data_IF_872038730343
#
_entry.id   IF_872038730343
#
_cell.length_a   1.000
_cell.length_b   1.000
_cell.length_c   1.000
_cell.angle_alpha   90.00
_cell.angle_beta   90.00
_cell.angle_gamma   90.00
#
_symmetry.space_group_name_H-M   'P 1'
#
loop_
_entity.id
_entity.type
_entity.pdbx_description
1 polymer ?
#
# COMPACT_ATOMS: atom_id res chain seq x y z
N UNK A 1 1.12 3.79 8.62
CA UNK A 1 0.74 4.10 10.32
C UNK A 1 0.54 2.89 10.86
N UNK A 2 0.18 1.55 10.68
CA UNK A 2 0.18 0.27 11.03
C UNK A 2 1.32 -0.08 11.62
N UNK A 3 2.33 -0.36 10.68
CA UNK A 3 4.04 -0.22 11.42
C UNK A 3 4.58 0.46 12.19
N UNK A 4 3.90 1.95 12.20
CA UNK A 4 4.19 2.49 13.32
C UNK A 4 3.62 2.26 14.65
N UNK A 5 2.03 2.11 14.59
CA UNK A 5 1.71 1.67 15.78
C UNK A 5 1.83 0.43 16.48
N UNK A 6 2.65 -0.59 15.67
CA UNK A 6 3.05 -1.99 15.99
C UNK A 6 4.22 -1.82 16.93
N UNK A 7 5.17 -0.69 16.35
CA UNK A 7 6.18 0.03 17.15
C UNK A 7 6.20 1.04 18.12
N UNK A 8 4.42 1.88 18.60
CA UNK A 8 4.26 2.18 19.63
C UNK A 8 3.47 1.24 20.44
N UNK A 9 3.01 0.15 19.80
CA UNK A 9 2.55 -1.03 21.30
C UNK A 9 3.75 -1.67 21.44
N UNK A 10 4.95 -2.36 21.01
CA UNK A 10 5.91 -2.42 21.82
C UNK A 10 6.50 -1.50 23.10
N UNK A 11 6.54 -0.04 22.67
CA UNK A 11 6.78 0.64 23.72
C UNK A 11 5.77 0.88 25.01
N UNK A 12 4.48 0.83 24.64
CA UNK A 12 3.47 1.07 24.98
C UNK A 12 3.26 -0.43 26.41
N UNK A 13 3.73 -1.41 25.78
CA UNK A 13 3.52 -2.38 26.36
C UNK A 13 4.82 -3.28 26.81
N UNK A 14 5.78 -2.51 26.56
CA UNK A 14 7.31 -3.29 27.51
C UNK A 14 6.61 -3.15 29.11
N UNK A 15 7.53 -4.26 29.20
CA UNK A 15 6.96 -4.94 30.92
C UNK A 15 7.95 -4.29 31.40
N UNK A 16 9.05 -3.75 31.52
CA UNK A 16 10.30 -3.43 31.99
C UNK A 16 10.12 -1.42 31.79
N UNK A 17 9.61 -1.53 30.76
CA UNK A 17 9.55 0.04 31.16
C UNK A 17 8.86 0.71 29.71
N UNK A 18 7.61 0.98 30.09
CA UNK A 18 6.53 1.38 29.40
C UNK A 18 6.36 2.68 29.17
N UNK A 19 6.30 2.94 27.80
CA UNK A 19 6.56 4.61 27.25
C UNK A 19 5.36 5.23 26.69
N UNK A 20 5.13 6.14 27.26
CA UNK A 20 4.16 6.92 26.28
C UNK A 20 4.68 6.82 24.37
N UNK A 21 3.93 7.18 24.05
CA UNK A 21 4.01 7.62 22.40
C UNK A 21 3.03 8.26 21.74
N UNK A 22 3.62 9.29 21.27
CA UNK A 22 2.41 9.75 20.04
C UNK A 22 2.64 9.96 19.05
N UNK A 23 2.08 9.51 17.86
CA UNK A 23 1.97 9.13 16.09
C UNK A 23 1.27 10.08 15.67
N UNK A 24 2.33 10.77 14.83
CA UNK A 24 1.65 11.45 13.73
C UNK A 24 1.62 10.84 12.31
N UNK A 25 0.25 11.31 11.58
CA UNK A 25 0.32 10.58 10.79
C UNK A 25 -0.55 11.29 9.67
N UNK A 26 -0.07 11.51 8.19
CA UNK A 26 -0.56 12.16 7.41
C UNK A 26 -2.35 11.81 7.46
N UNK A 27 -2.98 12.81 7.36
CA UNK A 27 -4.86 11.93 7.22
C UNK A 27 -5.16 12.84 5.87
N UNK A 28 -4.40 13.80 5.32
CA UNK A 28 -4.76 14.50 3.70
C UNK A 28 -3.63 15.16 3.31
N UNK A 29 -3.68 15.33 2.14
CA UNK A 29 -3.13 15.89 1.05
C UNK A 29 -3.57 16.56 0.24
N UNK A 30 -3.02 17.48 -0.01
CA UNK A 30 -3.03 18.76 -1.48
C UNK A 30 -2.25 19.39 -1.98
N UNK A 31 -2.17 19.14 -3.15
CA UNK A 31 -1.31 19.40 -4.17
C UNK A 31 -0.69 18.41 -4.15
N UNK A 32 1.26 18.67 -4.39
CA UNK A 32 2.35 17.93 -4.27
C UNK A 32 2.82 17.57 -3.40
N UNK A 33 2.67 16.19 -2.08
CA UNK A 33 3.44 16.08 -0.72
C UNK A 33 4.27 15.17 -1.15
N UNK A 34 5.66 15.07 -0.06
CA UNK A 34 6.92 14.36 -0.66
C UNK A 34 6.29 12.95 0.06
N UNK A 35 5.39 12.31 0.67
CA UNK A 35 4.88 11.49 0.92
C UNK A 35 3.04 10.99 0.96
N UNK A 36 2.90 10.31 0.85
CA UNK A 36 1.15 9.62 0.72
C UNK A 36 0.66 9.87 1.94
N UNK A 37 -0.72 9.80 1.97
CA UNK A 37 -1.47 9.68 3.17
C UNK A 37 -0.93 8.23 4.13
N UNK A 38 -1.89 8.47 4.89
CA UNK A 38 -1.32 6.88 6.45
C UNK A 38 0.38 7.09 6.60
N UNK A 39 1.18 7.42 5.64
CA UNK A 39 2.50 7.60 6.31
C UNK A 39 2.51 8.64 7.64
N UNK A 40 3.64 7.62 8.74
CA UNK A 40 3.74 7.86 9.93
C UNK A 40 5.23 7.80 10.38
N UNK A 41 5.06 9.03 11.88
CA UNK A 41 6.31 9.08 12.37
C UNK A 41 5.48 8.61 14.06
N UNK A 42 6.56 8.30 14.97
CA UNK A 42 6.39 7.64 16.41
C UNK A 42 7.29 8.82 17.25
N UNK A 43 6.88 9.56 17.91
CA UNK A 43 8.05 10.23 19.01
C UNK A 43 6.88 9.49 20.58
N UNK A 44 8.75 9.32 21.32
CA UNK A 44 8.47 8.57 22.41
C UNK A 44 8.31 9.40 24.08
N UNK A 45 7.85 8.91 25.08
CA UNK A 45 7.87 9.92 25.95
C UNK A 45 9.42 10.48 26.62
N UNK A 46 10.66 9.60 25.72
CA UNK A 46 12.11 10.01 25.98
C UNK A 46 12.43 11.16 25.12
N UNK A 47 11.82 11.17 23.26
CA UNK A 47 12.36 12.34 22.70
C UNK A 47 12.96 11.02 21.21
N UNK A 48 12.75 9.95 21.47
CA UNK A 48 12.85 8.76 20.63
C UNK A 48 12.04 8.73 19.34
N UNK A 49 12.78 8.88 18.10
CA UNK A 49 11.77 9.07 17.38
C UNK A 49 11.98 7.94 15.98
N UNK A 50 10.88 7.70 15.43
CA UNK A 50 10.60 6.40 14.29
C UNK A 50 9.70 7.02 13.12
N UNK A 51 10.76 6.66 11.98
CA UNK A 51 9.72 6.95 10.84
C UNK A 51 9.97 8.79 10.62
N UNK A 52 9.44 9.00 9.11
CA UNK A 52 9.56 10.73 8.83
C UNK A 52 8.43 10.62 7.48
N UNK A 53 7.25 12.03 7.59
CA UNK A 53 6.98 12.92 7.04
C UNK A 53 6.87 13.34 5.79
N UNK A 54 7.97 13.64 5.88
CA UNK A 54 8.14 14.56 4.58
C UNK A 54 9.61 14.58 3.92
N UNK A 55 11.05 13.67 4.93
CA UNK A 55 12.03 13.78 4.59
C UNK A 55 12.79 14.98 4.98
N UNK A 56 12.40 15.90 6.30
CA UNK A 56 13.19 16.62 6.67
C UNK A 56 12.35 17.90 6.87
N UNK A 57 11.52 18.54 5.99
CA UNK A 57 10.92 19.62 6.10
C UNK A 57 9.73 20.04 7.49
N UNK A 58 9.25 19.09 7.70
CA UNK A 58 8.20 19.12 8.82
C UNK A 58 8.66 18.77 9.72
N UNK A 59 9.52 17.60 9.79
CA UNK A 59 9.79 17.07 11.14
C UNK A 59 9.80 17.67 12.49
N UNK A 60 10.80 18.71 12.51
CA UNK A 60 10.93 19.54 13.37
C UNK A 60 9.57 19.95 14.19
N UNK A 61 8.32 20.80 13.33
CA UNK A 61 7.08 21.21 13.84
C UNK A 61 6.38 20.03 14.12
N UNK A 62 6.56 18.92 13.41
CA UNK A 62 5.85 17.80 13.89
C UNK A 62 6.16 16.58 15.12
N UNK A 63 7.54 17.13 15.59
CA UNK A 63 7.97 16.47 16.56
C UNK A 63 7.68 17.60 18.08
N UNK A 64 7.63 18.69 18.27
CA UNK A 64 6.93 19.49 18.92
C UNK A 64 5.48 19.22 19.20
N UNK A 65 4.51 19.26 18.06
CA UNK A 65 3.14 19.00 18.14
C UNK A 65 3.05 17.33 19.05
N UNK A 66 4.20 16.49 18.70
CA UNK A 66 3.71 15.65 19.18
C UNK A 66 4.09 15.58 20.82
N UNK A 67 4.94 16.22 21.54
CA UNK A 67 5.63 16.62 22.86
C UNK A 67 4.52 17.31 23.01
N UNK A 68 3.90 18.25 22.71
CA UNK A 68 2.55 19.24 23.44
C UNK A 68 1.27 17.86 23.43
N UNK A 69 1.28 17.16 22.41
CA UNK A 69 0.59 16.15 22.01
C UNK A 69 0.56 14.88 23.63
N UNK A 70 1.83 14.46 23.93
CA UNK A 70 2.19 13.81 25.28
C UNK A 70 1.76 14.71 26.38
N UNK A 71 1.98 15.89 26.27
CA UNK A 71 1.54 16.24 27.83
C UNK A 71 0.52 16.83 27.94
N UNK A 72 -0.65 17.19 26.92
CA UNK A 72 -2.01 17.21 27.28
C UNK A 72 -2.57 16.04 27.16
N UNK A 73 -2.09 14.97 26.83
CA UNK A 73 -2.88 13.61 26.32
C UNK A 73 -4.18 13.86 25.50
N UNK A 74 -4.11 15.01 24.39
CA UNK A 74 -5.51 14.93 23.33
C UNK A 74 -4.23 15.29 21.86
N UNK A 75 -5.29 14.61 21.35
CA UNK A 75 -5.10 14.78 19.83
C UNK A 75 -5.19 15.81 19.29
N UNK A 76 -4.56 15.84 18.26
CA UNK A 76 -4.04 17.07 17.23
C UNK A 76 -4.52 17.00 15.77
N UNK A 77 -5.04 17.82 14.49
CA UNK A 77 -5.16 17.85 13.53
C UNK A 77 -4.08 19.16 13.04
N UNK A 78 -2.85 18.83 12.70
CA UNK A 78 -1.80 20.23 12.26
C UNK A 78 -2.02 20.38 10.80
N UNK A 79 -1.78 21.75 10.15
CA UNK A 79 -1.69 21.52 8.76
C UNK A 79 -0.60 22.03 8.61
N UNK A 80 0.25 21.88 7.72
CA UNK A 80 1.76 22.02 7.29
C UNK A 80 1.67 22.35 5.57
N UNK A 81 2.05 23.44 5.04
CA UNK A 81 1.85 23.81 3.85
C UNK A 81 2.47 25.39 3.24
N UNK A 82 2.02 25.46 2.53
CA UNK A 82 2.49 27.17 1.71
C UNK A 82 1.57 28.31 2.33
N UNK A 83 1.63 28.64 3.45
CA UNK A 83 0.16 29.94 3.38
C UNK A 83 1.48 31.63 3.29
N UNK A 84 0.88 31.97 1.94
CA UNK A 84 1.04 33.70 2.03
C UNK A 84 1.26 34.51 2.92
N UNK A 85 0.84 34.06 4.20
CA UNK A 85 0.34 35.17 4.97
C UNK A 85 1.51 35.06 6.54
N UNK A 86 2.10 33.39 6.76
CA UNK A 86 2.95 33.58 7.66
C UNK A 86 4.04 33.35 6.90
N UNK A 87 5.42 33.99 6.89
CA UNK A 87 6.77 34.42 6.83
C UNK A 87 7.46 33.27 7.76
N UNK A 88 6.78 32.87 9.07
CA UNK A 88 7.48 31.48 9.80
C UNK A 88 6.39 30.04 9.40
N UNK A 89 5.98 29.50 8.61
CA UNK A 89 5.25 28.69 8.56
C UNK A 89 6.02 27.67 7.83
N UNK A 90 6.56 26.58 8.49
CA UNK A 90 6.79 25.38 8.03
C UNK A 90 6.29 24.83 6.62
N UNK A 91 7.16 25.28 5.78
CA UNK A 91 6.02 25.04 4.29
C UNK A 91 6.69 23.49 4.06
N UNK A 92 6.12 23.02 3.09
CA UNK A 92 6.84 21.65 2.01
C UNK A 92 7.51 22.54 1.08
N UNK A 93 8.31 22.01 0.92
CA UNK A 93 9.50 22.71 -0.66
C UNK A 93 8.94 22.43 -1.98
N UNK A 94 7.87 21.38 -1.85
CA UNK A 94 7.46 21.20 -3.02
C UNK A 94 5.74 21.69 -3.69
N UNK A 95 5.74 22.50 -2.12
CA UNK A 95 4.44 23.49 -2.95
C UNK A 95 3.30 23.14 -2.76
N UNK A 96 3.11 21.61 -1.87
CA UNK A 96 1.94 20.98 -1.49
C UNK A 96 1.67 21.59 -0.16
N UNK A 97 0.03 20.85 0.47
CA UNK A 97 -0.29 20.87 1.95
C UNK A 97 -0.16 19.41 2.52
N UNK A 98 -0.44 19.49 3.63
CA UNK A 98 -0.59 17.90 4.20
C UNK A 98 -1.32 18.26 5.63
N UNK A 99 -2.42 17.51 6.12
CA UNK A 99 -2.68 17.33 7.10
C UNK A 99 -2.30 16.54 8.14
N UNK A 100 -1.70 16.71 9.15
CA UNK A 100 -1.13 15.68 10.32
C UNK A 100 -2.05 15.51 11.39
N UNK A 101 -2.72 14.25 11.72
CA UNK A 101 -2.95 13.70 12.77
C UNK A 101 -2.32 13.58 13.88
N UNK A 102 -2.00 14.18 15.39
CA UNK A 102 -0.98 13.86 16.27
C UNK A 102 -2.29 13.38 17.39
N UNK A 103 -1.79 11.41 17.84
CA UNK A 103 -2.24 10.90 18.42
C UNK A 103 -1.82 10.48 19.62
N UNK A 104 -2.26 10.84 21.10
CA UNK A 104 -1.15 10.38 21.91
C UNK A 104 -1.70 9.21 22.44
N UNK A 105 -0.38 7.89 23.04
CA UNK A 105 -1.27 6.83 23.36
C UNK A 105 -0.46 6.86 24.62
N UNK A 106 -1.21 6.58 26.01
CA UNK A 106 -0.37 6.51 27.22
C UNK A 106 -0.55 5.31 27.39
N UNK A 107 0.73 5.43 28.65
CA UNK A 107 0.88 4.03 28.87
C UNK A 107 0.17 3.40 29.91
N UNK A 108 -0.76 2.20 29.95
CA UNK A 108 -1.88 2.29 31.09
C UNK A 108 -3.35 2.71 30.90
N UNK A 109 -2.85 3.64 29.67
CA UNK A 109 -4.30 4.45 29.11
C UNK A 109 -5.22 3.40 28.17
N UNK A 110 -6.63 3.49 27.99
CA UNK A 110 -7.12 2.95 26.82
C UNK A 110 -6.76 3.60 25.27
N UNK A 111 -6.50 2.93 24.53
CA UNK A 111 -6.49 3.80 22.94
C UNK A 111 -5.89 3.17 22.04
N UNK A 112 -5.04 1.92 21.87
CA UNK A 112 -4.56 1.15 21.36
C UNK A 112 -4.88 -0.37 21.63
N UNK A 113 -5.48 -1.19 21.19
CA UNK A 113 -5.65 -2.84 21.60
C UNK A 113 -4.27 -3.00 21.07
N UNK A 114 -3.67 -4.57 21.58
CA UNK A 114 -2.74 -5.18 21.50
C UNK A 114 -3.40 -5.85 20.39
N UNK A 115 -2.56 -5.90 19.36
CA UNK A 115 -3.03 -6.23 17.95
C UNK A 115 -2.16 -8.22 17.92
N UNK A 116 -3.15 -8.67 17.65
CA UNK A 116 -2.31 -10.35 17.59
C UNK A 116 -1.56 -10.61 16.58
N UNK A 117 -1.17 -10.05 15.53
CA UNK A 117 -0.67 -10.34 14.52
C UNK A 117 -0.17 -9.55 13.55
N UNK A 118 0.66 -8.97 13.05
CA UNK A 118 1.46 -8.41 11.99
C UNK A 118 1.28 -9.20 10.71
N UNK A 119 0.57 -10.53 10.81
CA UNK A 119 0.17 -11.26 9.30
C UNK A 119 -1.35 -11.34 8.97
N UNK A 120 -2.36 -10.99 9.89
CA UNK A 120 -3.80 -10.50 9.40
C UNK A 120 -4.05 -9.23 8.91
N UNK A 121 -4.67 -9.43 8.02
CA UNK A 121 -5.62 -8.35 7.24
C UNK A 121 -6.27 -7.21 8.43
N UNK A 122 -6.09 -6.43 8.72
CA UNK A 122 -6.43 -5.78 9.98
C UNK A 122 -6.63 -4.11 9.08
N UNK A 123 -7.57 -3.33 9.52
CA UNK A 123 -7.93 -2.42 9.39
C UNK A 123 -8.11 -1.29 10.53
N UNK A 124 -7.39 0.27 10.73
CA UNK A 124 -7.31 1.00 11.87
C UNK A 124 -8.27 2.16 11.52
N UNK A 125 -8.71 2.48 12.52
CA UNK A 125 -9.93 3.40 11.91
C UNK A 125 -9.98 4.34 13.54
N UNK A 126 -9.79 5.97 12.88
CA UNK A 126 -9.12 6.94 13.70
C UNK A 126 -10.54 7.87 13.59
N UNK A 127 -11.42 8.46 14.21
CA UNK A 127 -12.40 9.60 14.08
C UNK A 127 -10.89 10.52 14.13
N UNK A 128 -11.16 11.66 13.63
CA UNK A 128 -10.45 12.90 13.49
C UNK A 128 -11.09 13.82 14.81
N UNK A 129 -10.51 14.96 15.55
CA UNK A 129 -10.64 15.75 16.14
C UNK A 129 -11.22 16.82 15.22
N UNK A 130 -13.17 16.87 16.10
CA UNK A 130 -13.72 18.42 15.68
C UNK A 130 -13.95 19.28 16.81
N UNK A 131 -13.95 20.68 16.15
CA UNK A 131 -14.79 21.55 17.17
C UNK A 131 -15.44 21.53 18.03
N UNK A 132 -16.80 20.40 17.23
CA UNK A 132 -17.71 19.85 17.90
C UNK A 132 -17.60 18.86 18.86
N UNK A 133 -16.66 18.46 19.16
CA UNK A 133 -16.23 17.28 20.27
C UNK A 133 -15.44 17.02 21.35
N UNK A 134 -16.05 16.95 22.63
CA UNK A 134 -15.75 17.20 23.79
C UNK A 134 -14.85 15.64 24.02
N UNK A 135 -14.20 14.81 23.36
CA UNK A 135 -13.31 13.56 23.62
C UNK A 135 -12.62 12.94 22.28
N UNK A 136 -11.52 12.79 23.26
CA UNK A 136 -10.68 11.81 22.65
C UNK A 136 -11.35 10.44 22.10
N UNK A 137 -11.25 10.66 20.70
CA UNK A 137 -11.61 9.10 20.58
C UNK A 137 -10.29 8.51 20.25
N UNK A 138 -10.61 6.92 20.81
CA UNK A 138 -9.44 6.20 20.59
C UNK A 138 -9.38 5.70 19.11
N UNK A 139 -8.24 5.16 18.71
CA UNK A 139 -7.73 4.49 17.09
C UNK A 139 -8.44 2.99 17.70
N UNK A 140 -9.32 2.50 16.34
CA UNK A 140 -10.09 1.45 17.15
C UNK A 140 -9.07 -0.02 15.92
N UNK A 141 -9.14 -0.78 16.30
CA UNK A 141 -8.55 -1.81 15.53
C UNK A 141 -9.53 -2.80 14.76
N UNK A 142 -9.93 -3.36 13.60
CA UNK A 142 -11.05 -4.15 13.27
C UNK A 142 -9.86 -5.12 12.06
N UNK A 143 -10.56 -6.46 12.33
CA UNK A 143 -10.22 -7.32 10.72
C UNK A 143 -10.93 -6.71 9.94
N UNK A 144 -10.27 -6.85 8.44
CA UNK A 144 -10.61 -6.49 7.08
C UNK A 144 -11.74 -7.41 7.03
N UNK A 145 -12.14 -8.50 7.24
CA UNK A 145 -13.34 -9.08 6.27
C UNK A 145 -14.49 -9.58 7.29
N UNK A 146 -14.30 -8.83 8.74
CA UNK A 146 -15.60 -8.85 9.51
C UNK A 146 -16.12 -7.75 9.92
N UNK A 147 -17.38 -7.73 9.59
CA UNK A 147 -18.41 -6.81 9.57
C UNK A 147 -19.25 -6.99 10.90
N UNK A 148 -18.82 -7.62 11.39
CA UNK A 148 -19.69 -7.54 12.91
C UNK A 148 -18.72 -6.77 14.00
N UNK A 149 -17.49 -7.35 13.88
CA UNK A 149 -16.63 -6.37 14.06
C UNK A 149 -16.39 -5.36 13.75
N UNK A 150 -16.39 -4.24 12.79
CA UNK A 150 -16.22 -3.43 12.33
C UNK A 150 -17.57 -2.62 12.60
N UNK A 151 -19.17 -2.78 13.32
CA UNK A 151 -19.49 -2.55 13.25
C UNK A 151 -19.48 -2.19 14.86
N UNK A 152 -19.35 -3.37 15.70
CA UNK A 152 -18.91 -3.07 17.16
C UNK A 152 -17.82 -2.09 17.40
N UNK A 153 -16.84 -1.76 16.43
CA UNK A 153 -15.49 -1.22 16.62
C UNK A 153 -16.04 0.32 16.40
N UNK A 154 -17.49 0.99 15.32
CA UNK A 154 -17.41 1.95 15.00
C UNK A 154 -19.14 2.41 16.17
N UNK A 155 -19.66 1.92 16.68
CA UNK A 155 -20.68 2.04 18.18
C UNK A 155 -20.13 3.01 18.52
N UNK A 156 -18.96 2.82 18.97
CA UNK A 156 -18.36 4.13 20.44
C UNK A 156 -17.83 5.09 19.54
N UNK A 157 -17.77 5.46 18.26
CA UNK A 157 -16.71 6.32 17.55
C UNK A 157 -17.63 7.36 16.30
N UNK A 158 -19.36 6.98 16.79
CA UNK A 158 -20.05 7.71 15.95
C UNK A 158 -20.91 7.61 16.43
N UNK A 159 -22.63 8.90 16.39
CA UNK A 159 -23.81 8.85 16.37
C UNK A 159 -24.69 7.33 16.08
N UNK A 160 -25.86 7.05 16.85
CA UNK A 160 -26.38 6.04 15.92
C UNK A 160 -26.87 6.08 14.62
N UNK A 161 -27.35 7.20 14.66
CA UNK A 161 -27.84 7.69 13.39
C UNK A 161 -27.03 7.73 12.49
N UNK A 162 -25.93 8.29 12.74
CA UNK A 162 -24.78 7.55 11.55
C UNK A 162 -23.86 6.53 10.85
N UNK A 163 -24.52 5.28 12.16
CA UNK A 163 -23.63 4.33 12.11
C UNK A 163 -23.27 3.49 10.78
N UNK A 164 -25.14 3.36 10.62
CA UNK A 164 -25.10 2.43 9.19
C UNK A 164 -24.29 3.48 8.18
N UNK A 165 -24.26 4.77 7.67
CA UNK A 165 -23.38 5.10 6.68
C UNK A 165 -22.16 5.42 7.38
N UNK A 166 -21.64 5.35 8.33
CA UNK A 166 -19.88 5.32 9.16
C UNK A 166 -19.61 3.94 8.26
N UNK A 167 -20.73 2.41 8.57
CA UNK A 167 -20.14 1.12 8.15
C UNK A 167 -20.12 1.18 6.83
N UNK A 168 -21.04 1.60 6.18
CA UNK A 168 -21.11 1.22 4.90
C UNK A 168 -19.83 2.21 3.81
N UNK A 169 -19.27 3.07 4.47
CA UNK A 169 -18.33 3.68 3.79
C UNK A 169 -16.88 3.05 4.25
N UNK A 170 -17.21 3.05 5.12
CA UNK A 170 -15.89 2.98 5.78
C UNK A 170 -15.59 0.96 5.58
N UNK A 171 -16.56 0.30 5.08
CA UNK A 171 -16.24 -1.20 5.31
C UNK A 171 -16.00 -1.10 3.21
N UNK A 172 -16.52 -0.18 2.35
CA UNK A 172 -16.25 0.10 1.06
C UNK A 172 -14.85 0.63 1.37
N UNK A 173 -14.04 1.39 2.17
CA UNK A 173 -12.46 1.62 1.81
C UNK A 173 -11.59 0.67 2.37
N UNK A 174 -11.42 -0.13 3.44
CA UNK A 174 -11.31 -1.78 3.57
C UNK A 174 -11.65 -2.61 2.72
N UNK A 175 -12.46 -3.21 1.85
CA UNK A 175 -12.48 -3.18 0.88
C UNK A 175 -11.55 -3.01 -0.37
N UNK A 176 -11.74 -2.23 -0.47
CA UNK A 176 -11.13 -1.81 -2.01
C UNK A 176 -9.41 -1.31 -0.97
N UNK A 177 -9.48 -1.66 0.25
CA UNK A 177 -7.72 -1.37 0.40
C UNK A 177 -7.18 0.28 0.59
N UNK A 178 -8.15 1.11 0.51
CA UNK A 178 -7.45 1.87 0.74
C UNK A 178 -7.52 3.31 1.97
N UNK A 179 -6.75 3.62 2.08
CA UNK A 179 -6.40 4.64 2.92
C UNK A 179 -6.96 6.14 2.66
N UNK A 180 -7.31 6.86 3.90
CA UNK A 180 -7.74 7.97 3.62
C UNK A 180 -8.84 8.50 4.64
N UNK A 181 -9.72 9.67 4.63
CA UNK A 181 -10.42 10.17 5.32
C UNK A 181 -11.75 10.04 5.23
N UNK A 182 -12.49 9.35 5.82
CA UNK A 182 -14.24 9.11 5.18
C UNK A 182 -14.77 10.27 6.13
N UNK A 183 -16.00 10.98 5.38
CA UNK A 183 -16.87 11.62 5.90
C UNK A 183 -18.21 11.98 5.48
N UNK A 184 -18.92 11.60 7.01
CA UNK A 184 -20.10 11.26 7.30
C UNK A 184 -20.68 12.25 7.91
N UNK A 185 -22.08 12.79 6.78
CA UNK A 185 -23.09 13.45 6.93
C UNK A 185 -23.83 13.11 8.32
N UNK A 186 -24.34 13.52 9.80
CA UNK A 186 -24.89 12.83 10.30
C UNK A 186 -26.68 13.63 10.56
N UNK A 187 -27.33 12.30 9.98
CA UNK A 187 -29.30 12.63 9.86
C UNK A 187 -29.46 13.47 10.91
N UNK A 188 -30.31 14.62 10.39
CA UNK A 188 -31.01 15.21 11.32
C UNK A 188 -30.18 16.76 11.93
N UNK A 189 -28.82 16.90 11.31
CA UNK A 189 -27.69 17.89 11.48
C UNK A 189 -27.07 17.93 10.67
N UNK A 190 -27.36 18.96 9.67
CA UNK A 190 -26.19 19.62 8.51
C UNK A 190 -25.27 20.33 8.99
N UNK A 191 -24.99 20.07 10.00
CA UNK A 191 -23.39 21.15 9.95
C UNK A 191 -22.56 20.15 10.48
N UNK A 192 -22.97 19.07 11.64
CA UNK A 192 -22.13 18.19 11.91
C UNK A 192 -21.33 17.47 11.27
N UNK A 193 -20.30 17.36 10.93
CA UNK A 193 -19.67 15.83 9.87
C UNK A 193 -18.74 15.60 10.91
N UNK A 194 -19.02 13.92 10.42
CA UNK A 194 -17.85 13.30 11.30
C UNK A 194 -16.72 12.93 10.10
N UNK A 195 -15.38 13.01 11.03
CA UNK A 195 -14.38 12.64 9.98
C UNK A 195 -13.74 11.41 10.69
N UNK A 196 -13.51 10.68 9.62
CA UNK A 196 -12.98 8.50 10.22
C UNK A 196 -11.78 8.70 9.45
N UNK A 197 -10.54 8.58 9.82
CA UNK A 197 -9.50 8.19 9.24
C UNK A 197 -9.22 6.75 9.04
N UNK A 198 -9.45 6.18 7.95
CA UNK A 198 -9.10 4.70 7.83
C UNK A 198 -7.73 4.67 7.26
N UNK A 199 -6.92 3.08 7.64
CA UNK A 199 -6.11 2.79 7.03
C UNK A 199 -6.13 1.46 7.12
N UNK A 200 -6.14 0.81 6.05
CA UNK A 200 -6.20 -0.61 6.12
C UNK A 200 -4.44 -1.24 5.57
N UNK A 201 -4.59 -2.52 6.32
CA UNK A 201 -3.83 -3.38 6.12
C UNK A 201 -3.70 -3.78 5.01
N UNK A 202 -3.08 -3.95 3.63
CA UNK A 202 -3.58 -5.13 2.73
C UNK A 202 -2.39 -6.01 2.41
N UNK A 203 -2.78 -7.33 2.39
CA UNK A 203 -1.88 -8.39 1.64
C UNK A 203 -1.01 -8.02 1.35
N UNK A 204 0.18 -8.00 0.54
CA UNK A 204 1.02 -7.69 -0.16
C UNK A 204 0.85 -8.34 -1.58
N UNK A 205 0.97 -7.11 -2.34
CA UNK A 205 0.49 -7.56 -3.85
C UNK A 205 1.36 -8.89 -4.25
N UNK A 206 1.19 -9.94 -4.98
CA UNK A 206 1.82 -10.97 -5.30
C UNK A 206 2.25 -10.85 -6.59
N UNK A 207 3.12 -11.05 -6.66
CA UNK A 207 4.44 -11.06 -7.43
C UNK A 207 4.92 -12.71 -7.70
N UNK A 208 3.98 -13.23 -8.89
CA UNK A 208 4.37 -14.47 -9.57
C UNK A 208 5.50 -14.36 -10.71
N UNK A 209 6.84 -14.71 -10.29
CA UNK A 209 7.74 -14.76 -11.17
C UNK A 209 7.97 -16.29 -11.78
N UNK A 210 7.59 -16.43 -12.91
CA UNK A 210 7.89 -18.01 -13.59
C UNK A 210 8.85 -18.19 -14.36
N UNK A 211 10.44 -18.76 -14.15
CA UNK A 211 10.89 -19.33 -14.17
C UNK A 211 12.57 -18.78 -13.26
N UNK A 212 12.94 -20.23 -12.61
CA UNK A 212 13.86 -20.02 -11.77
C UNK A 212 15.22 -20.01 -12.28
N UNK A 213 15.46 -18.48 -12.78
CA UNK A 213 16.90 -18.44 -13.46
C UNK A 213 17.06 -17.01 -13.08
N UNK A 214 18.68 -16.41 -14.09
CA UNK A 214 19.20 -15.61 -13.34
C UNK A 214 18.41 -13.86 -13.40
N UNK A 215 17.29 -14.32 -14.37
CA UNK A 215 16.50 -12.78 -14.80
C UNK A 215 15.73 -13.38 -13.42
N UNK A 216 14.58 -14.33 -12.93
CA UNK A 216 14.18 -14.64 -11.90
C UNK A 216 15.14 -14.05 -10.66
N UNK A 217 16.05 -14.43 -10.22
CA UNK A 217 16.98 -14.19 -9.50
C UNK A 217 16.91 -12.46 -8.86
N UNK A 218 17.30 -11.94 -10.33
CA UNK A 218 17.27 -10.42 -9.94
C UNK A 218 16.07 -9.66 -9.90
N UNK A 219 14.89 -10.17 -10.56
CA UNK A 219 13.67 -9.86 -10.44
C UNK A 219 13.22 -9.87 -8.98
N UNK A 220 13.67 -10.95 -8.38
CA UNK A 220 13.49 -11.29 -6.66
C UNK A 220 14.40 -10.16 -5.96
N UNK A 221 15.19 -10.42 -5.96
CA UNK A 221 16.00 -9.04 -5.47
C UNK A 221 15.69 -7.97 -5.11
N UNK A 222 15.14 -7.42 -6.54
CA UNK A 222 15.49 -5.77 -7.07
C UNK A 222 13.59 -5.79 -6.20
N UNK A 223 12.64 -6.64 -6.62
CA UNK A 223 11.48 -6.47 -5.47
C UNK A 223 11.16 -7.07 -4.57
N UNK A 224 11.93 -7.00 -3.90
CA UNK A 224 11.96 -7.15 -2.00
C UNK A 224 11.87 -6.04 -0.72
N UNK A 225 12.68 -4.70 -1.59
CA UNK A 225 12.33 -3.55 -0.97
C UNK A 225 11.18 -3.24 -1.61
N UNK A 226 9.94 -3.95 -2.39
CA UNK A 226 9.17 -2.90 -2.78
C UNK A 226 8.14 -3.86 -1.95
N UNK A 227 8.02 -4.67 -0.79
CA UNK A 227 7.34 -5.51 0.53
C UNK A 227 6.23 -6.35 -1.05
N UNK A 228 6.48 -6.75 -1.76
CA UNK A 228 5.53 -7.95 -2.62
C UNK A 228 5.55 -9.34 -2.07
N UNK A 229 4.91 -9.94 -1.97
CA UNK A 229 4.62 -11.24 -1.30
C UNK A 229 5.32 -11.66 -3.09
N UNK A 230 6.23 -12.51 -2.80
CA UNK A 230 6.97 -12.83 -4.12
C UNK A 230 6.97 -14.60 -4.34
N UNK A 231 6.59 -15.54 -5.25
CA UNK A 231 6.27 -16.89 -5.73
C UNK A 231 7.68 -17.30 -6.75
N UNK A 232 8.32 -17.79 -6.79
CA UNK A 232 9.02 -18.26 -8.09
C UNK A 232 8.42 -19.62 -8.40
N UNK A 233 7.99 -19.76 -9.58
CA UNK A 233 7.37 -20.73 -10.00
C UNK A 233 8.24 -21.41 -11.39
N UNK A 234 8.45 -23.04 -11.41
CA UNK A 234 9.21 -23.49 -12.33
C UNK A 234 9.18 -24.83 -12.12
N UNK A 235 8.35 -25.68 -13.14
CA UNK A 235 8.11 -27.07 -13.14
C UNK A 235 9.55 -28.00 -13.07
N UNK A 236 10.89 -27.61 -13.40
CA UNK A 236 12.45 -27.83 -13.41
C UNK A 236 12.55 -28.21 -11.95
N UNK A 237 12.46 -29.33 -11.11
CA UNK A 237 13.57 -29.02 -10.47
C UNK A 237 14.63 -29.23 -9.71
N UNK A 238 15.63 -28.93 -10.48
CA UNK A 238 17.07 -28.82 -10.74
C UNK A 238 17.33 -27.35 -11.07
N UNK A 239 16.46 -26.53 -10.80
CA UNK A 239 16.49 -24.90 -11.18
C UNK A 239 15.31 -24.43 -10.04
N UNK A 240 14.34 -25.33 -9.01
CA UNK A 240 13.39 -24.74 -8.07
C UNK A 240 13.90 -24.70 -6.90
N UNK A 241 15.49 -24.32 -6.56
CA UNK A 241 16.11 -23.75 -5.28
C UNK A 241 15.63 -23.25 -4.66
N UNK A 242 15.42 -23.30 -3.23
CA UNK A 242 14.53 -22.42 -2.26
C UNK A 242 15.95 -21.59 -1.83
N UNK A 243 16.97 -21.96 -1.72
CA UNK A 243 18.38 -21.02 -1.26
C UNK A 243 18.92 -20.22 -2.84
N UNK A 244 18.19 -20.15 -3.77
CA UNK A 244 18.35 -19.70 -4.49
C UNK A 244 17.45 -18.16 -4.81
N UNK A 245 16.77 -18.02 -4.20
CA UNK A 245 15.53 -17.25 -4.07
C UNK A 245 15.34 -16.72 -2.51
N UNK A 246 16.29 -16.29 -1.73
CA UNK A 246 15.95 -15.56 -0.59
C UNK A 246 15.08 -14.69 -0.51
N UNK A 247 13.63 -14.53 0.01
CA UNK A 247 12.77 -13.70 0.29
C UNK A 247 11.33 -14.16 -0.43
N UNK A 248 11.59 -15.04 -1.30
CA UNK A 248 10.49 -15.79 -1.84
C UNK A 248 10.47 -17.00 -1.59
N UNK A 249 8.71 -17.14 -2.14
CA UNK A 249 8.69 -18.58 -1.78
C UNK A 249 8.93 -19.78 -2.88
N UNK A 250 9.23 -20.79 -3.07
CA UNK A 250 10.10 -21.47 -4.65
C UNK A 250 8.90 -22.68 -4.54
N UNK A 251 7.98 -22.68 -6.02
CA UNK A 251 6.55 -23.54 -5.94
C UNK A 251 7.41 -24.49 -7.24
N UNK A 252 7.76 -25.81 -7.04
CA UNK A 252 7.98 -26.73 -8.01
C UNK A 252 6.40 -26.78 -8.56
N UNK A 253 6.16 -26.49 -9.73
CA UNK A 253 5.10 -26.90 -9.80
C UNK A 253 4.74 -26.48 -11.42
N UNK A 254 3.72 -26.98 -12.79
CA UNK A 254 3.31 -26.17 -13.97
C UNK A 254 2.81 -24.71 -13.69
N UNK A 255 3.25 -23.52 -14.16
CA UNK A 255 2.84 -22.59 -13.49
C UNK A 255 1.33 -22.50 -13.92
N UNK A 256 0.49 -22.94 -14.72
CA UNK A 256 -0.73 -22.71 -15.24
C UNK A 256 -1.14 -23.77 -14.33
N UNK A 257 -0.87 -24.55 -13.47
CA UNK A 257 -1.35 -25.50 -12.34
C UNK A 257 -1.07 -24.45 -11.20
N UNK A 258 0.07 -24.18 -10.66
CA UNK A 258 -0.04 -23.12 -10.38
C UNK A 258 -0.61 -21.92 -9.85
N UNK A 259 -1.42 -20.97 -10.80
CA UNK A 259 -1.61 -19.75 -11.26
C UNK A 259 -3.48 -20.89 -11.16
N UNK A 260 -3.93 -21.76 -11.26
CA UNK A 260 -5.01 -22.00 -11.14
C UNK A 260 -5.51 -22.37 -9.23
N UNK A 261 -4.15 -23.00 -9.09
CA UNK A 261 -4.88 -23.26 -7.41
C UNK A 261 -4.56 -21.37 -6.61
N UNK A 262 -3.85 -20.89 -7.13
CA UNK A 262 -3.42 -19.24 -6.31
C UNK A 262 -4.69 -18.32 -6.60
N UNK A 263 -5.41 -18.79 -7.70
CA UNK A 263 -6.25 -17.83 -8.05
C UNK A 263 -7.78 -18.49 -7.35
N UNK A 264 -8.27 -20.17 -7.41
CA UNK A 264 -8.77 -20.76 -6.26
C UNK A 264 -9.13 -19.97 -4.93
N UNK A 265 -7.78 -19.93 -4.30
CA UNK A 265 -7.55 -19.91 -2.97
C UNK A 265 -7.52 -17.92 -2.99
N UNK A 266 -8.06 -17.79 -3.50
CA UNK A 266 -7.91 -16.01 -3.94
C UNK A 266 -6.53 -15.45 -3.56
N UNK A 267 -5.58 -15.79 -3.59
CA UNK A 267 -4.68 -15.41 -3.26
C UNK A 267 -3.68 -14.14 -4.78
N UNK A 268 -4.81 -14.10 -5.78
CA UNK A 268 -4.33 -13.46 -7.02
C UNK A 268 -5.41 -12.57 -7.50
N UNK A 269 -4.93 -11.27 -7.21
CA UNK A 269 -6.31 -9.98 -7.21
C UNK A 269 -5.95 -9.22 -8.40
N UNK A 270 -6.72 -7.74 -8.48
CA UNK A 270 -6.08 -6.77 -9.13
C UNK A 270 -5.07 -6.33 -9.19
N UNK A 271 -3.73 -5.96 -8.05
CA UNK A 271 -2.71 -6.07 -8.18
C UNK A 271 -1.70 -6.93 -8.02
N UNK A 272 -2.06 -7.93 -8.38
CA UNK A 272 -1.30 -9.27 -8.71
C UNK A 272 -0.88 -8.89 -10.33
N UNK A 273 0.92 -9.57 -9.94
CA UNK A 273 1.26 -9.26 -11.24
C UNK A 273 2.19 -10.92 -11.91
N UNK A 274 2.28 -11.26 -12.77
CA UNK A 274 2.41 -12.44 -13.13
C UNK A 274 3.54 -12.06 -14.39
N UNK A 275 4.43 -12.30 -13.91
CA UNK A 275 6.19 -12.66 -15.27
C UNK A 275 6.14 -13.31 -15.59
N UNK A 276 6.37 -13.65 -16.73
CA UNK A 276 6.54 -14.76 -17.46
C UNK A 276 8.49 -14.55 -17.94
N UNK A 277 9.43 -15.39 -17.32
CA UNK A 277 11.26 -14.84 -17.38
C UNK A 277 11.65 -16.33 -18.56
N UNK A 278 10.99 -17.47 -18.75
CA UNK A 278 11.21 -18.47 -19.24
C UNK A 278 11.42 -18.25 -21.03
N UNK A 279 11.68 -19.29 -21.80
CA UNK A 279 11.52 -19.15 -23.46
C UNK A 279 11.35 -20.23 -23.95
N UNK A 280 10.23 -21.38 -22.84
CA UNK A 280 10.05 -22.34 -22.99
C UNK A 280 8.24 -22.27 -23.87
N UNK A 281 7.98 -22.77 -24.98
CA UNK A 281 6.77 -22.41 -25.56
C UNK A 281 5.77 -23.62 -24.93
N UNK A 282 6.18 -24.53 -24.07
CA UNK A 282 5.45 -25.72 -23.38
C UNK A 282 5.11 -24.96 -21.95
N UNK A 283 5.96 -23.94 -21.56
CA UNK A 283 5.77 -23.77 -20.41
C UNK A 283 4.93 -22.61 -20.62
N UNK A 284 5.71 -21.14 -21.28
CA UNK A 284 5.29 -19.65 -21.56
C UNK A 284 3.67 -20.13 -22.39
N UNK A 285 3.64 -20.80 -22.87
CA UNK A 285 2.05 -20.69 -23.57
C UNK A 285 1.09 -20.92 -22.95
N UNK A 286 1.04 -22.22 -22.31
CA UNK A 286 -0.31 -22.59 -21.11
C UNK A 286 -0.32 -21.51 -20.05
N UNK A 287 0.43 -21.11 -19.34
CA UNK A 287 1.01 -20.11 -18.35
C UNK A 287 0.38 -18.64 -18.81
N UNK A 288 0.34 -18.04 -19.67
CA UNK A 288 -0.06 -16.59 -20.29
C UNK A 288 -1.18 -17.15 -20.69
N UNK A 289 -1.71 -18.29 -21.13
CA UNK A 289 -3.35 -18.04 -21.65
C UNK A 289 -4.16 -18.50 -20.09
N UNK A 290 -3.92 -19.18 -19.25
CA UNK A 290 -4.36 -19.34 -18.01
C UNK A 290 -4.21 -17.74 -17.78
N UNK A 291 -3.10 -17.27 -17.42
CA UNK A 291 -2.82 -15.47 -16.48
C UNK A 291 -3.40 -14.47 -17.67
N UNK A 292 -3.64 -14.70 -18.85
CA UNK A 292 -4.75 -13.36 -18.92
C UNK A 292 -5.99 -13.96 -19.07
N UNK A 293 -6.84 -14.95 -18.94
CA UNK A 293 -7.61 -14.99 -18.44
C UNK A 293 -8.18 -14.44 -17.01
N UNK A 294 -6.98 -14.01 -16.21
CA UNK A 294 -6.99 -13.85 -14.96
C UNK A 294 -7.75 -12.27 -14.44
N UNK A 295 -8.36 -11.51 -13.51
CA UNK A 295 -8.61 -10.31 -13.52
C UNK A 295 -6.99 -9.65 -12.50
N UNK A 296 -5.78 -10.12 -12.74
CA UNK A 296 -4.45 -9.35 -12.20
C UNK A 296 -4.31 -8.37 -13.08
N UNK A 297 -3.97 -7.33 -12.22
CA UNK A 297 -3.49 -5.98 -12.98
C UNK A 297 -2.04 -5.74 -13.79
N UNK A 298 -1.11 -6.95 -13.98
CA UNK A 298 -0.14 -6.75 -14.74
C UNK A 298 -0.21 -8.98 -15.53
N UNK A 299 0.27 -8.63 -16.64
CA UNK A 299 1.05 -10.35 -17.18
C UNK A 299 2.02 -9.25 -18.05
N UNK A 300 3.27 -9.80 -17.99
CA UNK A 300 4.21 -9.92 -19.04
C UNK A 300 5.04 -11.05 -19.02
N UNK A 301 5.87 -10.63 -20.59
CA UNK A 301 6.82 -12.02 -21.07
C UNK A 301 7.58 -11.53 -21.36
N UNK A 302 8.79 -12.54 -21.10
CA UNK A 302 10.47 -12.20 -21.28
C UNK A 302 10.51 -12.60 -23.22
N UNK A 303 10.97 -11.79 -24.00
CA UNK A 303 11.70 -12.09 -25.43
C UNK A 303 11.89 -11.23 -26.60
N UNK A 304 12.13 -11.27 -26.95
CA UNK A 304 12.70 -10.34 -28.19
C UNK A 304 11.19 -10.22 -28.88
N UNK A 305 10.89 -9.04 -30.00
CA UNK A 305 10.28 -8.56 -30.68
C UNK A 305 9.30 -9.72 -31.78
N UNK A 306 10.71 -10.80 -32.17
CA UNK A 306 10.04 -11.90 -32.97
C UNK A 306 9.22 -12.90 -32.10
N UNK A 307 9.84 -13.06 -30.77
CA UNK A 307 9.65 -14.24 -29.85
C UNK A 307 7.70 -13.71 -29.71
N UNK A 308 7.74 -12.71 -29.48
CA UNK A 308 6.27 -11.77 -28.28
C UNK A 308 5.58 -12.22 -29.99
N UNK A 309 5.60 -12.14 -31.45
CA UNK A 309 5.01 -12.43 -32.58
C UNK A 309 4.56 -14.07 -32.49
N UNK A 310 5.51 -14.26 -33.07
CA UNK A 310 5.59 -16.25 -32.88
C UNK A 310 4.28 -16.47 -31.36
N UNK A 311 4.86 -16.13 -30.25
CA UNK A 311 3.54 -16.40 -29.01
C UNK A 311 2.19 -15.46 -29.05
N UNK A 312 2.35 -14.33 -29.83
CA UNK A 312 1.02 -13.77 -29.90
C UNK A 312 0.20 -15.03 -30.75
N UNK A 313 0.83 -15.45 -31.88
CA UNK A 313 0.59 -15.89 -32.93
C UNK A 313 -0.11 -17.31 -31.87
N UNK A 314 1.11 -18.38 -31.32
CA UNK A 314 0.55 -19.36 -30.67
C UNK A 314 -0.68 -18.94 -29.51
N UNK A 315 -0.89 -18.15 -28.73
CA UNK A 315 -1.77 -17.68 -28.04
C UNK A 315 -3.46 -18.00 -28.62
N UNK A 316 -3.40 -17.03 -30.08
CA UNK A 316 -4.20 -16.83 -30.31
C UNK A 316 -5.35 -18.33 -30.96
N UNK A 317 -4.23 -19.19 -31.46
CA UNK A 317 -4.47 -20.51 -31.99
C UNK A 317 -4.96 -20.91 -30.50
N UNK A 318 -4.45 -21.03 -29.27
CA UNK A 318 -4.81 -21.19 -28.14
C UNK A 318 -6.16 -21.01 -27.44
N UNK A 319 -6.99 -20.35 -28.41
CA UNK A 319 -8.08 -19.59 -28.30
C UNK A 319 -8.10 -18.13 -26.88
N UNK A 320 -6.99 -17.33 -27.09
CA UNK A 320 -6.93 -16.48 -25.77
C UNK A 320 -7.25 -14.81 -27.36
N UNK A 321 -8.13 -14.32 -26.70
CA UNK A 321 -8.78 -13.36 -27.47
C UNK A 321 -7.74 -11.99 -27.71
N UNK A 322 -8.02 -11.38 -28.69
CA UNK A 322 -7.65 -9.76 -28.93
C UNK A 322 -7.50 -9.18 -27.66
N UNK A 323 -8.83 -9.22 -27.34
CA UNK A 323 -8.61 -7.83 -25.93
C UNK A 323 -7.86 -8.46 -24.44
N UNK A 324 -7.98 -9.62 -24.39
CA UNK A 324 -6.94 -10.25 -23.10
C UNK A 324 -5.29 -10.25 -23.84
N UNK A 325 -5.35 -10.56 -25.44
CA UNK A 325 -3.69 -10.12 -25.64
C UNK A 325 -3.47 -9.01 -25.67
N UNK A 326 -4.04 -7.76 -25.54
CA UNK A 326 -3.96 -6.31 -25.60
C UNK A 326 -3.14 -6.07 -23.70
N UNK A 327 -3.37 -6.85 -22.99
CA UNK A 327 -2.87 -6.93 -21.15
C UNK A 327 -1.44 -7.40 -21.44
N UNK A 328 -1.41 -7.99 -22.61
CA UNK A 328 0.03 -8.22 -22.59
C UNK A 328 1.09 -7.21 -22.60
N UNK A 329 1.80 -7.56 -21.70
CA UNK A 329 3.77 -6.78 -21.64
C UNK A 329 4.49 -7.63 -22.29
N UNK A 330 4.68 -7.84 -23.46
CA UNK A 330 5.54 -8.34 -23.99
C UNK A 330 6.16 -7.95 -25.41
N UNK A 331 7.58 -7.85 -25.65
CA UNK A 331 8.45 -7.70 -24.78
C UNK A 331 8.60 -6.96 -23.62
N UNK A 332 8.72 -7.80 -21.68
CA UNK A 332 7.96 -7.00 -20.57
C UNK A 332 9.52 -6.21 -20.25
N UNK A 333 9.13 -5.02 -19.81
CA UNK A 333 9.77 -3.82 -19.30
C UNK A 333 10.09 -2.47 -20.27
N UNK A 334 10.38 -1.81 -19.93
CA UNK A 334 10.38 -0.32 -20.39
C UNK A 334 12.12 -0.83 -21.12
N UNK A 335 11.87 0.10 -22.45
CA UNK A 335 12.66 0.22 -23.19
C UNK A 335 14.17 1.21 -22.90
N UNK A 336 14.33 0.59 -21.60
CA UNK A 336 15.99 1.59 -20.96
C UNK A 336 17.19 0.85 -21.80
N UNK A 337 17.29 -0.12 -22.32
CA UNK A 337 18.71 -0.84 -23.07
C UNK A 337 19.70 -1.84 -22.20
N UNK A 338 18.34 -2.07 -21.47
CA UNK A 338 19.07 -3.23 -20.21
C UNK A 338 19.23 -4.35 -20.90
N UNK A 339 20.48 -4.66 -20.42
CA UNK A 339 21.23 -5.85 -20.90
C UNK A 339 21.77 -6.97 -19.82
N UNK A 340 21.92 -6.49 -17.99
CA UNK A 340 22.12 -7.41 -17.89
C UNK A 340 21.10 -7.89 -16.99
N UNK A 341 21.30 -9.14 -16.60
CA UNK A 341 19.68 -9.47 -15.79
C UNK A 341 19.38 -8.54 -14.15
N UNK A 342 19.99 -7.82 -13.81
CA UNK A 342 19.89 -6.55 -12.87
C UNK A 342 19.18 -5.52 -13.81
N UNK A 343 19.23 -5.22 -14.41
CA UNK A 343 19.47 -4.13 -15.71
C UNK A 343 17.42 -4.30 -15.86
N UNK A 344 17.74 -5.83 -16.28
CA UNK A 344 16.11 -5.89 -16.60
C UNK A 344 15.47 -6.20 -15.84
N UNK A 345 15.58 -6.32 -14.86
CA UNK A 345 14.97 -6.49 -13.29
C UNK A 345 14.06 -4.72 -12.95
N UNK A 346 15.00 -3.90 -13.02
CA UNK A 346 14.59 -2.53 -13.05
C UNK A 346 14.08 -2.35 -13.82
N UNK A 347 13.95 -2.68 -15.24
CA UNK A 347 12.89 -2.18 -16.72
C UNK A 347 11.59 -3.05 -16.30
N UNK A 348 11.34 -3.98 -15.82
CA UNK A 348 10.44 -4.93 -15.52
C UNK A 348 9.27 -3.79 -14.73
N UNK A 349 10.26 -3.72 -13.18
CA UNK A 349 9.51 -2.74 -12.04
C UNK A 349 8.92 -1.64 -12.40
N UNK A 350 10.38 -0.88 -13.57
CA UNK A 350 9.51 -0.03 -14.04
C UNK A 350 8.21 0.53 -14.74
N UNK A 351 8.14 -0.58 -15.86
CA UNK A 351 6.91 -0.78 -16.22
C UNK A 351 5.91 -1.43 -15.21
N UNK A 352 5.66 -2.18 -14.43
CA UNK A 352 5.11 -2.66 -13.52
C UNK A 352 4.53 -1.74 -12.45
N UNK A 353 5.11 -0.46 -12.00
CA UNK A 353 4.62 0.54 -11.13
C UNK A 353 4.22 1.67 -12.27
N UNK A 354 4.53 1.66 -13.15
CA UNK A 354 4.27 2.52 -14.43
C UNK A 354 2.42 1.99 -14.33
N UNK A 355 2.32 0.67 -14.60
CA UNK A 355 0.72 0.19 -15.16
C UNK A 355 -0.29 0.90 -14.01
N UNK A 356 0.56 0.23 -12.71
CA UNK A 356 -0.22 0.55 -11.25
C UNK A 356 -0.07 1.88 -11.12
N UNK A 357 0.46 2.71 -11.34
CA UNK A 357 0.41 3.72 -11.52
C UNK A 357 -1.22 4.39 -12.52
N UNK A 358 -1.46 3.88 -13.48
CA UNK A 358 -2.05 4.74 -14.52
C UNK A 358 -1.44 5.30 -15.42
N UNK A 359 -0.10 5.44 -15.53
CA UNK A 359 0.69 6.18 -16.25
C UNK A 359 0.76 5.68 -18.14
N UNK A 360 -0.11 6.26 -18.68
CA UNK A 360 -0.15 6.60 -20.41
C UNK A 360 1.35 6.87 -20.73
N UNK A 361 1.91 7.66 -20.17
CA UNK A 361 3.44 7.85 -20.78
C UNK A 361 4.03 8.01 -19.80
N UNK A 362 5.23 7.42 -20.01
CA UNK A 362 6.77 7.84 -19.01
C UNK A 362 7.36 8.08 -19.81
N UNK A 363 7.62 9.74 -18.79
CA UNK A 363 8.51 10.57 -19.19
C UNK A 363 9.69 10.67 -17.91
N UNK A 364 11.07 11.46 -18.53
CA UNK A 364 11.79 11.67 -17.42
C UNK A 364 11.24 13.32 -16.43
N UNK A 365 11.05 12.57 -15.14
CA UNK A 365 10.07 14.25 -14.48
C UNK A 365 10.66 15.59 -14.68
N UNK A 366 11.50 15.49 -15.27
CA UNK A 366 12.20 16.99 -15.50
C UNK A 366 11.35 17.61 -17.15
N UNK A 367 11.22 16.60 -17.54
CA UNK A 367 9.95 16.60 -18.53
C UNK A 367 8.42 16.97 -18.63
N UNK A 368 8.15 16.69 -17.40
CA UNK A 368 6.86 16.22 -16.80
C UNK A 368 6.59 18.34 -16.67
N UNK A 369 5.09 17.95 -16.99
CA UNK A 369 4.22 19.58 -16.36
C UNK A 369 3.25 19.09 -15.12
N UNK A 370 2.97 17.80 -15.08
CA UNK A 370 2.33 17.35 -14.51
C UNK A 370 2.80 17.16 -12.77
N UNK A 371 1.40 17.43 -11.69
CA UNK A 371 1.99 17.19 -10.48
C UNK A 371 2.96 15.94 -10.27
N UNK A 372 4.27 15.47 -9.42
CA UNK A 372 5.08 14.81 -9.15
C UNK A 372 4.32 13.74 -8.46
N UNK A 373 3.37 14.04 -7.70
CA UNK A 373 2.08 13.05 -6.79
C UNK A 373 0.85 12.93 -7.56
N UNK A 374 -0.12 12.69 -8.37
CA UNK A 374 -0.99 12.91 -8.61
C UNK A 374 -2.09 12.92 -7.10
N UNK A 375 -3.09 13.59 -7.33
CA UNK A 375 -3.87 13.85 -6.23
C UNK A 375 -4.90 12.63 -6.55
N UNK A 376 -4.80 11.73 -5.16
CA UNK A 376 -5.87 10.53 -5.24
C UNK A 376 -7.41 11.09 -5.72
N UNK A 377 -7.78 10.50 -7.04
CA UNK A 377 -9.10 11.26 -7.06
C UNK A 377 -10.03 10.33 -6.32
N UNK A 378 -11.08 11.56 -5.63
CA UNK A 378 -12.25 11.19 -5.12
C UNK A 378 -11.82 12.02 -3.20
N UNK A 379 -12.13 13.17 -3.42
CA UNK A 379 -12.07 14.09 -1.95
C UNK A 379 -13.83 14.74 -1.88
#
# INVERSE_FOLDING_TARGET
MLDILFAAQQRLFDLDNPRDVAVATIVAVQGSAPRPVGTSMLVDSTGAVQGSLSGGCVEGAVFEACQDALASGEPAVHAFGYSDEDAFAVGLMCGGAIEVLVQPFLAGGRGLARSASQADPVAVIMPLPSADREHASHAVEVRANDENELLAALEPLVPPAALPAAASQTAAMIRNERTGTVRIAVPGDNRVRLELFVESRVTPAHLVVVGANAFGQALVEAARPLGYRITVCDPRSAFADPAAFPGAEVAQAWPHHFLARAADAGDLDVRSMICILTHDPKIDIPALQFALGLGVGYVGAMGSRRSDRDRRCALRQAGVDDQALERLHSPIGLGLGAQTPAEVAVSILAEILAVQGGQAQILPLSHGTQPLHPSTPGG
#
